data_IF_391370282664
#
_entry.id   IF_391370282664
#
_cell.length_a   1.000
_cell.length_b   1.000
_cell.length_c   1.000
_cell.angle_alpha   90.00
_cell.angle_beta   90.00
_cell.angle_gamma   90.00
#
_symmetry.space_group_name_H-M   'P 1'
#
loop_
_entity.id
_entity.type
_entity.pdbx_description
1 polymer ?
#
# COMPACT_ATOMS: atom_id res chain seq x y z
N UNK A 1 4.58 -16.02 21.03
CA UNK A 1 4.19 -17.35 20.06
C UNK A 1 3.44 -17.08 18.89
N UNK A 2 3.37 -15.63 18.64
CA UNK A 2 2.43 -14.67 17.28
C UNK A 2 2.13 -15.23 15.83
N UNK A 3 3.07 -15.02 15.65
CA UNK A 3 3.45 -14.06 14.01
C UNK A 3 2.90 -16.06 12.95
N UNK A 4 3.63 -17.12 13.35
CA UNK A 4 3.77 -18.00 13.13
C UNK A 4 2.05 -18.91 13.11
N UNK A 5 1.71 -18.83 14.38
CA UNK A 5 0.35 -19.09 14.84
C UNK A 5 -0.69 -18.62 13.79
N UNK A 6 -0.61 -17.34 13.66
CA UNK A 6 -1.31 -16.45 13.20
C UNK A 6 -1.82 -16.78 11.44
N UNK A 7 -0.51 -16.61 10.65
CA UNK A 7 -0.57 -17.45 9.19
C UNK A 7 -0.86 -18.54 8.94
N UNK A 8 -0.32 -19.68 9.85
CA UNK A 8 -1.16 -20.81 10.08
C UNK A 8 -2.48 -21.07 10.58
N UNK A 9 -2.77 -20.28 11.05
CA UNK A 9 -4.31 -20.27 11.52
C UNK A 9 -5.31 -20.42 10.53
N UNK A 10 -4.50 -18.86 9.49
CA UNK A 10 -5.50 -18.43 8.23
C UNK A 10 -5.41 -19.31 7.42
N UNK A 11 -4.38 -20.27 7.06
CA UNK A 11 -4.36 -21.33 6.25
C UNK A 11 -5.49 -22.48 6.05
N UNK A 12 -5.71 -23.33 8.15
CA UNK A 12 -6.37 -23.63 8.34
C UNK A 12 -7.74 -23.59 7.88
N UNK A 13 -8.25 -22.18 8.06
CA UNK A 13 -9.54 -21.85 7.92
C UNK A 13 -10.44 -21.86 9.25
N UNK A 14 -9.70 -21.78 10.60
CA UNK A 14 -10.33 -21.91 11.93
C UNK A 14 -10.73 -20.25 11.67
N UNK A 15 -12.31 -20.60 11.88
CA UNK A 15 -12.69 -19.19 12.02
C UNK A 15 -13.63 -19.60 13.79
N UNK A 16 -12.67 -20.23 14.30
CA UNK A 16 -13.23 -19.55 16.09
C UNK A 16 -12.39 -18.14 16.88
N UNK A 17 -13.12 -17.45 16.26
CA UNK A 17 -12.70 -15.83 17.13
C UNK A 17 -13.68 -15.89 18.11
N UNK A 18 -12.91 -16.33 19.42
CA UNK A 18 -13.39 -16.22 20.89
C UNK A 18 -14.23 -14.87 21.14
N UNK A 19 -15.34 -15.06 20.74
CA UNK A 19 -16.36 -12.88 20.86
C UNK A 19 -15.99 -12.85 22.02
N UNK A 20 -15.38 -13.06 22.93
CA UNK A 20 -15.89 -12.68 24.74
C UNK A 20 -14.56 -11.47 25.40
N UNK A 21 -13.75 -10.68 24.48
CA UNK A 21 -12.72 -9.51 24.63
C UNK A 21 -12.89 -8.49 24.04
N UNK A 22 -13.82 -7.96 23.30
CA UNK A 22 -14.60 -6.56 22.61
C UNK A 22 -16.08 -6.22 23.09
N UNK A 23 -16.51 -6.27 24.53
CA UNK A 23 -18.05 -5.64 24.69
C UNK A 23 -17.68 -4.32 25.40
N UNK A 24 -17.55 -3.41 25.12
CA UNK A 24 -17.99 -2.15 24.60
C UNK A 24 -18.18 -0.68 24.17
N UNK A 25 -18.44 -0.71 23.65
CA UNK A 25 -19.35 1.09 22.51
C UNK A 25 -19.91 0.91 21.86
N UNK A 26 -21.02 1.61 21.92
CA UNK A 26 -22.66 2.12 21.07
C UNK A 26 -22.58 1.66 19.66
N UNK A 27 -23.58 1.34 19.41
CA UNK A 27 -24.11 2.19 17.88
C UNK A 27 -24.80 3.11 17.35
N UNK A 28 -24.22 3.19 15.81
CA UNK A 28 -25.29 4.06 15.55
C UNK A 28 -25.75 3.37 13.74
N UNK A 29 -26.90 3.47 13.22
CA UNK A 29 -27.45 3.64 11.87
C UNK A 29 -26.91 3.18 11.33
N UNK A 30 -28.15 2.46 10.31
CA UNK A 30 -28.09 1.01 8.96
C UNK A 30 -27.31 1.25 8.27
N UNK A 31 -26.94 2.76 7.47
CA UNK A 31 -26.53 3.03 5.93
C UNK A 31 -25.31 3.80 6.04
N UNK A 32 -24.82 4.66 7.19
CA UNK A 32 -23.68 5.03 8.03
C UNK A 32 -22.71 3.58 8.85
N UNK A 33 -23.30 3.01 8.95
CA UNK A 33 -22.49 1.90 10.00
C UNK A 33 -20.99 0.90 9.11
N UNK A 34 -21.72 0.86 7.95
CA UNK A 34 -21.02 -0.20 7.37
C UNK A 34 -19.69 0.43 6.82
N UNK A 35 -19.22 1.83 6.88
CA UNK A 35 -17.87 2.16 6.10
C UNK A 35 -17.20 2.55 7.40
N UNK A 36 -17.94 2.34 8.28
CA UNK A 36 -16.86 2.66 10.01
C UNK A 36 -16.78 1.72 10.75
N UNK A 37 -17.15 0.00 10.10
CA UNK A 37 -16.86 -1.09 10.64
C UNK A 37 -15.40 -1.48 10.98
N UNK A 38 -15.07 -1.79 12.02
CA UNK A 38 -13.46 -2.30 12.49
C UNK A 38 -13.41 -3.88 11.71
N UNK A 39 -12.08 -3.59 11.13
CA UNK A 39 -11.68 -4.81 10.31
C UNK A 39 -11.33 -5.79 11.17
N UNK A 40 -11.10 -5.69 12.27
CA UNK A 40 -11.43 -7.19 13.47
C UNK A 40 -12.64 -7.63 13.26
N UNK A 41 -13.78 -7.28 12.29
CA UNK A 41 -15.15 -7.52 12.36
C UNK A 41 -15.86 -7.75 11.08
N UNK A 42 -15.01 -7.51 9.93
CA UNK A 42 -15.02 -7.97 8.59
C UNK A 42 -15.13 -9.14 8.32
N UNK A 43 -16.68 -9.73 7.57
CA UNK A 43 -17.44 -10.64 6.97
C UNK A 43 -17.14 -11.07 5.61
N UNK A 44 -17.11 -12.14 4.76
CA UNK A 44 -16.87 -12.40 3.55
C UNK A 44 -18.25 -11.21 2.70
N UNK A 45 -19.38 -10.86 3.33
CA UNK A 45 -19.94 -9.94 2.52
C UNK A 45 -19.80 -8.29 2.11
N UNK A 46 -18.35 -7.91 3.18
CA UNK A 46 -17.88 -7.02 2.52
C UNK A 46 -16.72 -6.85 1.31
N UNK A 47 -16.46 -7.88 0.39
CA UNK A 47 -16.00 -8.09 -0.83
C UNK A 47 -15.97 -7.14 -1.86
N UNK A 48 -17.48 -6.73 -2.02
CA UNK A 48 -17.84 -5.87 -3.07
C UNK A 48 -17.37 -4.32 -2.95
N UNK A 49 -17.33 -3.79 -1.67
CA UNK A 49 -17.12 -2.60 -1.28
C UNK A 49 -15.57 -2.40 -1.51
N UNK A 50 -15.23 -3.37 -0.88
CA UNK A 50 -13.66 -3.87 -1.17
C UNK A 50 -12.99 -3.39 -2.69
N UNK A 51 -13.62 -4.17 -3.44
CA UNK A 51 -13.53 -4.53 -5.06
C UNK A 51 -13.87 -2.76 -5.40
N UNK A 52 -15.02 -2.30 -5.02
CA UNK A 52 -15.13 -0.58 -5.43
C UNK A 52 -13.77 0.11 -4.70
N UNK A 53 -13.62 -0.22 -3.92
CA UNK A 53 -12.61 1.00 -3.37
C UNK A 53 -11.09 0.53 -4.18
N UNK A 54 -10.58 -0.51 -4.26
CA UNK A 54 -9.35 -0.93 -5.24
C UNK A 54 -9.55 -0.35 -6.46
N UNK A 55 -10.43 -0.89 -6.98
CA UNK A 55 -11.04 0.12 -8.27
C UNK A 55 -10.81 1.56 -8.71
N UNK A 56 -11.80 2.02 -7.85
CA UNK A 56 -11.41 3.67 -7.37
C UNK A 56 -10.05 4.16 -6.92
N UNK A 57 -9.27 3.59 -6.31
CA UNK A 57 -7.34 4.11 -5.83
C UNK A 57 -7.19 3.51 -7.25
N UNK A 58 -6.76 2.40 -8.16
CA UNK A 58 -6.49 1.99 -9.30
C UNK A 58 -6.42 2.77 -9.84
N UNK A 59 -7.94 3.45 -10.56
CA UNK A 59 -7.88 4.65 -11.14
C UNK A 59 -7.03 5.59 -10.77
N UNK A 60 -7.42 6.64 -9.05
CA UNK A 60 -6.48 7.56 -8.53
C UNK A 60 -4.99 7.17 -9.09
N UNK A 61 -4.30 5.89 -8.67
CA UNK A 61 -2.66 5.66 -9.23
C UNK A 61 -2.57 5.94 -10.63
N UNK A 62 -3.41 5.53 -11.58
CA UNK A 62 -3.27 5.28 -12.75
C UNK A 62 -3.49 6.88 -13.63
N UNK A 63 -4.08 8.02 -12.63
CA UNK A 63 -4.67 9.28 -13.33
C UNK A 63 -3.63 10.21 -13.80
N UNK A 64 -2.38 10.17 -12.72
CA UNK A 64 -1.55 11.50 -13.14
C UNK A 64 -0.66 11.62 -14.64
N UNK A 65 -1.15 12.98 -15.22
CA UNK A 65 -0.50 13.35 -16.05
C UNK A 65 1.05 13.59 -15.85
N UNK A 66 2.25 13.21 -16.53
CA UNK A 66 3.32 13.99 -16.59
C UNK A 66 3.47 15.83 -16.95
N UNK A 67 4.34 16.24 -16.61
CA UNK A 67 4.91 17.22 -17.01
C UNK A 67 5.54 17.09 -18.14
N UNK A 68 6.04 15.63 -18.79
CA UNK A 68 6.71 15.60 -20.05
C UNK A 68 5.86 15.25 -20.98
N UNK A 69 5.80 16.22 -22.56
CA UNK A 69 4.52 16.18 -23.69
C UNK A 69 5.38 14.91 -24.19
N UNK A 70 4.67 13.90 -25.05
CA UNK A 70 4.54 12.85 -26.18
C UNK A 70 3.85 13.02 -27.10
N UNK A 71 4.31 12.83 -28.29
CA UNK A 71 3.37 12.35 -29.76
C UNK A 71 2.12 11.68 -29.34
N UNK A 72 0.90 12.63 -29.64
CA UNK A 72 -0.47 11.58 -29.85
C UNK A 72 -0.48 11.12 -31.11
N UNK A 73 -1.12 10.01 -31.30
CA UNK A 73 -0.85 8.64 -32.26
C UNK A 73 -2.88 9.06 -32.73
N UNK A 74 -3.53 9.06 -33.39
CA UNK A 74 -4.39 8.52 -34.27
C UNK A 74 -5.46 9.55 -33.64
N UNK A 75 -4.83 11.01 -33.22
CA UNK A 75 -5.79 12.53 -33.27
C UNK A 75 -5.83 12.74 -31.72
N UNK A 76 -5.86 12.05 -30.92
CA UNK A 76 -5.99 11.71 -29.62
C UNK A 76 -5.32 13.20 -28.81
N UNK A 77 -4.63 13.78 -29.13
CA UNK A 77 -3.82 15.07 -28.89
C UNK A 77 -4.45 16.45 -28.36
N UNK A 78 -4.39 17.07 -27.26
CA UNK A 78 -5.06 17.78 -26.98
C UNK A 78 -4.02 19.48 -26.83
N UNK A 79 -3.16 19.00 -27.27
CA UNK A 79 -2.18 20.52 -28.02
C UNK A 79 -1.54 20.09 -29.29
N UNK A 80 -1.62 21.36 -30.36
CA UNK A 80 -0.22 20.83 -31.04
C UNK A 80 0.78 21.24 -30.85
N UNK A 81 1.82 20.25 -31.00
CA UNK A 81 3.07 19.98 -31.31
C UNK A 81 4.04 21.41 -32.73
N UNK A 82 4.14 22.78 -32.49
CA UNK A 82 4.03 23.23 -33.05
C UNK A 82 5.69 22.76 -34.21
N UNK A 83 6.07 22.43 -33.29
CA UNK A 83 7.66 22.31 -34.17
C UNK A 83 7.79 20.72 -34.80
N UNK A 84 7.07 20.04 -34.77
CA UNK A 84 6.31 19.43 -35.46
C UNK A 84 6.32 19.23 -36.69
N UNK A 85 4.84 20.21 -36.52
CA UNK A 85 3.82 20.46 -37.47
C UNK A 85 4.70 21.33 -38.51
N UNK A 86 5.25 22.53 -38.34
CA UNK A 86 6.44 23.43 -39.28
C UNK A 86 7.01 22.37 -39.89
N UNK A 87 7.82 21.63 -39.28
CA UNK A 87 9.04 20.58 -39.57
C UNK A 87 8.58 19.84 -40.90
N UNK A 88 7.11 19.49 -40.65
CA UNK A 88 6.35 18.82 -41.65
C UNK A 88 5.49 19.05 -42.92
N UNK A 89 5.87 20.44 -42.52
CA UNK A 89 5.27 21.78 -43.61
C UNK A 89 6.36 22.17 -44.83
N UNK A 90 7.52 21.70 -44.41
CA UNK A 90 8.27 22.00 -45.43
C UNK A 90 8.48 21.43 -46.54
N UNK A 91 8.01 19.88 -46.44
CA UNK A 91 7.47 19.00 -47.85
C UNK A 91 6.08 19.69 -48.47
N UNK A 92 5.38 20.62 -47.98
CA UNK A 92 4.15 20.96 -48.38
C UNK A 92 4.70 22.94 -48.78
N UNK A 93 5.78 22.76 -49.19
CA UNK A 93 6.21 24.24 -49.65
C UNK A 93 5.81 25.29 -48.68
N UNK A 94 6.18 24.88 -47.24
CA UNK A 94 5.81 25.93 -45.96
C UNK A 94 4.67 25.58 -45.38
N UNK A 95 3.41 25.07 -45.79
CA UNK A 95 1.99 25.38 -45.97
C UNK A 95 1.97 23.91 -44.78
N UNK A 96 1.05 24.42 -43.54
CA UNK A 96 1.37 23.40 -42.33
C UNK A 96 0.06 22.45 -42.85
N UNK A 97 -0.10 22.24 -43.95
CA UNK A 97 -1.61 20.89 -44.22
C UNK A 97 -1.66 19.90 -43.31
N UNK A 98 -1.27 19.60 -42.56
CA UNK A 98 -0.93 18.51 -41.12
C UNK A 98 -0.96 18.71 -40.01
N UNK A 99 -1.77 18.88 -38.97
CA UNK A 99 -1.51 19.21 -37.98
C UNK A 99 -1.13 17.87 -36.88
N UNK A 100 0.64 18.19 -36.44
CA UNK A 100 0.45 17.28 -35.56
C UNK A 100 0.11 17.26 -34.04
N UNK A 101 -0.23 16.61 -33.25
CA UNK A 101 -0.36 16.56 -32.16
C UNK A 101 0.34 16.20 -30.80
N UNK A 102 0.58 16.59 -29.91
CA UNK A 102 1.14 15.81 -28.84
C UNK A 102 0.25 15.74 -27.20
N UNK A 103 0.72 14.94 -26.71
CA UNK A 103 -0.69 14.49 -25.46
C UNK A 103 0.61 14.84 -24.27
N UNK A 104 0.34 15.06 -22.94
CA UNK A 104 1.12 14.99 -21.99
C UNK A 104 1.39 12.88 -21.69
N UNK A 105 2.54 12.71 -21.64
CA UNK A 105 2.98 11.14 -21.01
C UNK A 105 2.43 11.19 -19.29
N UNK A 106 1.60 9.50 -19.93
CA UNK A 106 0.97 9.68 -18.11
C UNK A 106 2.55 8.97 -17.42
N UNK A 107 2.20 9.81 -15.99
CA UNK A 107 3.81 9.29 -15.02
C UNK A 107 2.63 8.59 -13.88
N UNK A 108 2.34 7.38 -14.15
CA UNK A 108 1.92 6.08 -13.02
C UNK A 108 3.09 6.12 -11.50
N UNK A 109 1.63 5.92 -10.96
CA UNK A 109 2.69 5.90 -9.20
C UNK A 109 2.84 4.75 -9.42
N UNK A 110 4.05 3.87 -8.53
CA UNK A 110 4.71 2.78 -7.86
C UNK A 110 3.97 2.68 -6.22
N UNK A 111 3.68 1.54 -6.10
CA UNK A 111 3.39 1.48 -4.54
C UNK A 111 4.08 0.28 -3.92
N UNK A 112 4.78 0.31 -2.88
CA UNK A 112 5.48 -0.61 -2.14
C UNK A 112 5.12 -0.82 -0.88
N UNK A 113 4.60 -1.89 -0.87
CA UNK A 113 3.81 -2.10 0.89
C UNK A 113 4.58 -3.01 1.80
N UNK A 114 5.01 -2.17 2.63
CA UNK A 114 5.30 -3.35 4.12
C UNK A 114 4.60 -3.38 4.82
N UNK A 115 4.94 -4.66 5.08
CA UNK A 115 3.23 -5.37 6.44
C UNK A 115 3.52 -6.01 7.12
N UNK A 116 3.63 -5.39 8.31
CA UNK A 116 3.94 -6.15 9.35
C UNK A 116 2.38 -7.68 10.02
N UNK A 117 3.24 -8.57 10.08
CA UNK A 117 2.22 -9.56 10.35
C UNK A 117 2.48 -10.32 11.32
N UNK A 118 2.96 -9.57 12.46
CA UNK A 118 3.27 -10.16 13.88
C UNK A 118 1.90 -10.09 14.92
N UNK A 119 2.00 -10.88 15.54
CA UNK A 119 0.80 -11.99 16.02
C UNK A 119 -0.05 -10.46 16.47
N UNK A 120 0.56 -9.53 17.32
CA UNK A 120 -0.57 -8.34 17.56
C UNK A 120 -0.94 -7.54 17.02
N UNK A 121 -0.80 -7.74 15.25
CA UNK A 121 -1.43 -7.38 13.87
C UNK A 121 -2.38 -8.15 13.59
N UNK A 122 -2.63 -9.78 14.10
CA UNK A 122 -3.38 -10.48 13.55
C UNK A 122 -4.24 -10.08 12.59
N UNK A 123 -5.71 -9.98 13.47
CA UNK A 123 -6.85 -9.44 12.72
C UNK A 123 -7.00 -8.36 11.90
N UNK A 124 -6.25 -7.55 12.12
CA UNK A 124 -5.95 -5.99 10.71
C UNK A 124 -4.93 -6.96 9.99
N UNK A 125 -4.23 -7.71 9.69
CA UNK A 125 -2.66 -7.97 8.61
C UNK A 125 -3.81 -8.97 8.19
N UNK A 126 -4.94 -9.92 7.71
CA UNK A 126 -5.52 -10.47 6.92
C UNK A 126 -6.34 -9.65 6.07
N UNK A 127 -6.79 -8.54 6.77
CA UNK A 127 -7.77 -7.26 5.79
C UNK A 127 -6.42 -7.07 5.13
N UNK A 128 -5.92 -6.29 5.63
CA UNK A 128 -4.87 -5.53 5.05
C UNK A 128 -4.14 -6.35 3.80
N UNK A 129 -3.52 -7.18 3.85
CA UNK A 129 -3.03 -8.55 2.94
C UNK A 129 -4.28 -8.83 1.51
N UNK A 130 -5.59 -8.88 2.35
CA UNK A 130 -6.47 -9.04 1.08
C UNK A 130 -6.77 -7.60 0.53
N UNK A 131 -6.95 -6.63 1.06
CA UNK A 131 -7.18 -4.94 0.27
C UNK A 131 -5.90 -5.24 -0.89
N UNK A 132 -4.33 -5.60 -0.36
CA UNK A 132 -3.44 -5.62 -0.69
C UNK A 132 -3.47 -6.65 -2.25
N UNK A 133 -4.12 -7.65 -1.98
CA UNK A 133 -4.34 -8.34 -3.21
C UNK A 133 -5.37 -8.53 -3.99
N UNK A 134 -6.60 -7.63 -3.60
CA UNK A 134 -7.04 -6.94 -4.82
C UNK A 134 -6.57 -5.71 -5.13
N UNK A 135 -6.05 -4.71 -4.93
CA UNK A 135 -4.73 -3.82 -5.66
C UNK A 135 -3.89 -4.18 -6.23
N UNK A 136 -3.44 -5.42 -6.02
CA UNK A 136 -2.44 -6.55 -7.06
C UNK A 136 -3.17 -6.52 -8.38
N UNK A 137 -4.33 -7.17 -8.11
CA UNK A 137 -5.22 -7.51 -9.58
C UNK A 137 -5.52 -5.82 -10.36
N UNK A 138 -6.56 -5.03 -9.38
CA UNK A 138 -6.36 -3.73 -10.23
C UNK A 138 -5.48 -2.90 -10.54
N UNK A 139 -4.28 -3.03 -10.22
CA UNK A 139 -2.70 -2.11 -10.65
C UNK A 139 -1.68 -2.98 -10.53
N UNK A 140 -0.96 -2.94 -11.41
CA UNK A 140 -0.07 -3.95 -11.83
C UNK A 140 1.45 -3.43 -11.62
N UNK A 141 1.22 -2.31 -10.98
CA UNK A 141 2.49 -1.29 -10.24
C UNK A 141 2.52 -1.86 -8.43
N UNK A 142 1.84 -2.56 -8.01
CA UNK A 142 2.47 -2.81 -6.14
C UNK A 142 3.57 -3.86 -6.02
N UNK A 143 4.54 -3.29 -5.43
CA UNK A 143 5.38 -4.83 -5.15
C UNK A 143 4.87 -4.67 -3.08
N UNK A 144 5.02 -5.77 -3.10
CA UNK A 144 4.46 -6.42 -1.34
C UNK A 144 5.07 -6.97 -0.86
N UNK A 145 5.54 -6.87 0.80
CA UNK A 145 6.47 -6.99 1.51
C UNK A 145 5.93 -7.47 2.43
N UNK A 146 6.36 -8.71 3.43
CA UNK A 146 5.70 -8.92 4.63
C UNK A 146 6.48 -9.16 5.59
N UNK A 147 6.29 -8.59 6.83
CA UNK A 147 7.99 -8.56 7.90
C UNK A 147 7.25 -9.41 9.17
N UNK A 148 7.96 -9.56 10.19
CA UNK A 148 7.36 -9.96 11.53
C UNK A 148 9.14 -10.09 11.88
N UNK A 149 10.06 -10.90 11.97
CA UNK A 149 11.30 -11.41 12.40
C UNK A 149 12.35 -11.12 11.26
N UNK A 150 11.35 -11.52 10.07
CA UNK A 150 12.52 -11.50 8.94
C UNK A 150 11.49 -10.31 7.68
N UNK A 151 12.12 -9.84 6.49
CA UNK A 151 11.16 -9.52 5.43
C UNK A 151 11.13 -10.72 4.50
N UNK A 152 10.10 -10.85 3.87
CA UNK A 152 9.39 -11.63 3.00
C UNK A 152 8.65 -10.88 1.31
N UNK A 153 9.03 -10.86 0.29
CA UNK A 153 8.32 -10.48 -0.77
C UNK A 153 8.01 -11.22 -1.19
N UNK A 154 6.14 -11.20 -1.13
CA UNK A 154 5.48 -11.59 -1.95
C UNK A 154 4.32 -11.49 -2.49
N UNK A 155 5.01 -10.30 -3.78
CA UNK A 155 5.10 -9.62 -4.75
C UNK A 155 4.28 -10.82 -5.60
N UNK A 156 5.35 -11.71 -6.13
CA UNK A 156 4.50 -13.12 -7.08
C UNK A 156 2.98 -14.14 -6.76
N UNK A 157 3.73 -14.15 -5.15
CA UNK A 157 2.47 -15.10 -4.71
C UNK A 157 1.38 -14.50 -4.96
N UNK A 158 0.68 -12.94 -4.73
CA UNK A 158 -0.39 -12.36 -4.80
C UNK A 158 -0.59 -12.20 -6.39
N UNK A 159 -0.20 -12.59 -7.55
CA UNK A 159 -0.15 -12.32 -8.41
C UNK A 159 -0.69 -13.45 -9.17
N UNK A 160 -0.31 -14.86 -8.31
CA UNK A 160 -0.48 -15.86 -9.16
C UNK A 160 -1.80 -17.17 -8.77
N UNK A 161 -1.39 -16.90 -7.44
CA UNK A 161 -2.04 -17.70 -6.94
C UNK A 161 -3.63 -17.32 -6.12
N UNK A 162 -4.83 -17.79 -5.70
CA UNK A 162 -5.79 -17.32 -5.13
C UNK A 162 -5.01 -16.93 -3.54
N UNK A 163 -5.45 -16.04 -3.11
CA UNK A 163 -5.95 -15.39 -1.63
C UNK A 163 -4.95 -16.63 -0.44
N UNK A 164 -6.05 -17.58 -0.36
CA UNK A 164 -5.69 -18.58 0.32
C UNK A 164 -4.13 -19.87 0.21
N UNK A 165 -4.01 -19.76 -1.25
CA UNK A 165 -3.14 -20.73 -1.49
C UNK A 165 -1.75 -19.80 -1.40
N UNK A 166 -1.56 -18.63 -1.32
CA UNK A 166 -0.83 -17.22 -1.70
C UNK A 166 -0.13 -17.28 0.05
N UNK A 167 -1.63 -17.50 1.10
CA UNK A 167 -1.04 -17.44 2.54
C UNK A 167 -0.55 -18.56 3.07
N UNK A 168 -0.91 -19.59 2.56
CA UNK A 168 -0.83 -21.20 3.09
C UNK A 168 1.00 -21.13 2.39
N UNK A 169 1.07 -20.62 1.50
CA UNK A 169 2.49 -20.74 1.02
C UNK A 169 3.84 -19.87 1.56
N UNK A 170 3.14 -18.81 2.29
CA UNK A 170 3.67 -18.04 3.29
C UNK A 170 3.83 -18.59 5.14
N UNK A 171 2.65 -19.13 5.13
CA UNK A 171 2.69 -20.20 6.62
C UNK A 171 3.69 -21.14 6.28
N UNK A 172 3.65 -22.01 5.25
CA UNK A 172 4.50 -23.40 4.94
C UNK A 172 6.24 -23.00 4.99
N UNK A 173 6.80 -21.69 4.79
CA UNK A 173 7.75 -20.69 4.91
C UNK A 173 8.46 -20.83 6.24
N UNK A 174 7.59 -21.18 7.44
CA UNK A 174 7.72 -21.12 8.44
C UNK A 174 9.20 -21.50 9.15
N UNK A 175 10.03 -20.63 9.29
CA UNK A 175 11.46 -20.75 10.28
C UNK A 175 11.57 -19.56 10.74
N UNK A 176 11.13 -18.11 11.60
CA UNK A 176 11.53 -17.75 11.87
C UNK A 176 10.46 -16.62 12.87
N UNK A 177 9.29 -16.58 12.78
CA UNK A 177 8.51 -15.59 13.28
C UNK A 177 8.16 -15.48 14.85
N UNK A 178 8.98 -16.05 15.39
CA UNK A 178 8.68 -16.11 16.90
C UNK A 178 9.78 -15.46 17.65
N UNK A 179 9.85 -14.11 18.56
CA UNK A 179 10.56 -13.67 18.81
C UNK A 179 10.31 -11.82 18.99
N UNK A 180 9.46 -11.55 18.50
CA UNK A 180 8.72 -10.02 18.79
C UNK A 180 9.02 -9.53 16.95
N UNK A 181 8.63 -7.80 16.90
CA UNK A 181 8.67 -7.61 15.52
C UNK A 181 10.03 -6.82 15.41
N UNK A 182 10.93 -7.25 14.53
CA UNK A 182 11.87 -6.36 13.81
C UNK A 182 11.77 -5.25 12.87
N UNK A 183 11.21 -4.27 13.42
CA UNK A 183 10.50 -3.51 12.16
C UNK A 183 11.71 -2.51 11.09
N UNK A 184 12.50 -2.10 12.64
CA UNK A 184 13.90 -1.38 11.96
C UNK A 184 14.33 -2.42 11.15
N UNK A 185 14.64 -3.23 11.22
CA UNK A 185 16.04 -4.62 10.73
C UNK A 185 15.08 -4.62 9.42
N UNK A 186 13.80 -4.85 9.67
CA UNK A 186 13.13 -5.19 8.11
C UNK A 186 12.99 -4.08 6.82
N UNK A 187 12.86 -3.31 7.66
CA UNK A 187 13.43 -1.78 6.69
C UNK A 187 14.13 -1.86 5.84
N UNK A 188 15.53 -2.29 6.67
CA UNK A 188 16.73 -1.67 6.90
C UNK A 188 17.50 -2.80 5.38
N UNK A 189 16.72 -4.41 5.82
CA UNK A 189 16.79 -5.40 4.67
C UNK A 189 16.56 -4.59 3.24
N UNK A 190 15.03 -4.12 2.92
CA UNK A 190 14.15 -4.05 2.50
C UNK A 190 15.03 -2.78 1.43
N UNK A 191 15.57 -1.34 2.04
CA UNK A 191 16.22 -0.82 1.69
C UNK A 191 17.42 -1.03 0.63
N UNK A 192 18.43 -1.76 1.75
CA UNK A 192 19.46 -2.59 1.43
C UNK A 192 19.14 -3.66 -0.28
N UNK A 193 18.47 -4.49 -0.25
CA UNK A 193 18.07 -5.89 -0.67
C UNK A 193 17.29 -5.18 -2.12
N UNK A 194 16.34 -3.99 -1.93
CA UNK A 194 15.64 -3.94 -3.50
C UNK A 194 15.66 -2.27 -3.82
N UNK A 195 16.80 -1.12 -3.74
CA UNK A 195 17.03 0.17 -3.49
C UNK A 195 16.25 0.76 -5.12
N UNK A 196 16.01 -0.29 -6.30
CA UNK A 196 15.14 0.11 -7.35
C UNK A 196 14.07 0.39 -7.06
N UNK A 197 13.47 -0.21 -6.08
CA UNK A 197 12.01 -0.28 -5.91
C UNK A 197 11.27 0.69 -5.80
N UNK A 198 12.61 1.73 -4.98
CA UNK A 198 11.97 3.33 -4.62
C UNK A 198 12.34 4.51 -5.18
N UNK A 199 11.72 4.83 -6.01
CA UNK A 199 11.96 6.36 -6.41
C UNK A 199 11.23 7.42 -6.30
N UNK A 200 11.40 8.81 -7.43
CA UNK A 200 9.90 9.42 -6.73
C UNK A 200 9.14 9.60 -7.48
N UNK A 201 8.93 8.61 -7.67
CA UNK A 201 7.15 7.89 -8.41
C UNK A 201 6.72 6.86 -7.32
N UNK A 202 7.44 6.51 -6.30
CA UNK A 202 6.84 5.34 -5.72
C UNK A 202 5.88 6.00 -4.36
N UNK A 203 4.94 5.08 -3.94
CA UNK A 203 4.50 5.55 -2.63
C UNK A 203 5.05 4.33 -2.09
N UNK A 204 5.61 4.32 -0.72
CA UNK A 204 6.26 3.35 0.35
C UNK A 204 4.95 3.54 1.27
N UNK A 205 4.21 2.61 1.30
CA UNK A 205 3.03 2.12 2.88
C UNK A 205 3.87 1.38 3.91
N UNK A 206 4.10 1.60 4.79
CA UNK A 206 4.22 1.17 6.08
C UNK A 206 3.15 1.07 6.65
N UNK A 207 2.38 -0.69 6.71
CA UNK A 207 1.30 -1.17 7.55
C UNK A 207 2.21 -1.57 8.97
N UNK A 208 2.04 -0.93 10.19
CA UNK A 208 2.12 -1.50 11.17
C UNK A 208 1.66 0.03 12.54
N UNK A 209 1.53 -1.28 13.79
CA UNK A 209 1.11 -0.84 15.11
C UNK A 209 2.16 0.22 15.38
N UNK A 210 3.43 -0.12 15.17
CA UNK A 210 4.67 0.60 15.68
C UNK A 210 5.50 0.04 17.15
N UNK A 211 5.13 -1.33 17.15
CA UNK A 211 5.75 -1.91 18.23
C UNK A 211 6.89 -2.97 17.66
N UNK A 212 8.28 -2.17 17.55
CA UNK A 212 9.67 -2.57 17.44
C UNK A 212 10.23 -2.97 18.61
N UNK A 213 10.66 -3.75 18.95
CA UNK A 213 11.82 -4.41 19.99
C UNK A 213 13.18 -4.05 19.28
N UNK A 214 13.64 -3.85 18.44
CA UNK A 214 14.81 -3.37 17.96
C UNK A 214 15.40 -2.05 18.53
N UNK A 215 16.31 -1.69 18.21
CA UNK A 215 17.19 -0.34 18.09
C UNK A 215 16.52 0.55 17.45
N UNK A 216 15.92 1.74 17.83
CA UNK A 216 14.74 2.56 17.03
C UNK A 216 15.81 3.20 16.57
N UNK A 217 17.20 3.79 16.20
CA UNK A 217 18.03 4.38 15.49
C UNK A 217 17.88 3.51 13.87
N UNK A 218 17.95 2.46 13.72
CA UNK A 218 18.08 1.42 12.83
C UNK A 218 16.76 1.79 12.36
N UNK A 219 15.68 2.19 12.24
CA UNK A 219 14.25 1.88 12.16
C UNK A 219 14.02 3.96 11.75
N UNK A 220 14.78 4.89 12.34
CA UNK A 220 14.54 6.16 11.71
C UNK A 220 15.90 5.70 10.36
N UNK A 221 17.40 5.59 10.59
CA UNK A 221 18.02 5.30 9.17
C UNK A 221 17.48 4.93 7.94
N UNK A 222 16.34 4.22 8.36
CA UNK A 222 16.10 3.34 7.23
C UNK A 222 14.94 3.85 6.81
N UNK A 223 13.89 4.52 7.36
CA UNK A 223 12.99 5.28 7.06
C UNK A 223 13.60 6.92 6.40
N UNK A 224 14.29 7.27 6.45
CA UNK A 224 15.60 8.69 6.51
C UNK A 224 15.45 8.17 4.75
N UNK A 225 16.43 6.59 4.41
CA UNK A 225 16.83 6.70 2.88
C UNK A 225 15.56 6.48 2.12
N UNK A 226 14.61 6.10 2.65
CA UNK A 226 13.14 5.71 1.70
C UNK A 226 12.57 7.30 1.95
N UNK A 227 12.81 7.76 2.30
CA UNK A 227 11.74 9.13 2.54
C UNK A 227 12.96 10.17 1.81
N UNK A 228 13.91 10.05 1.50
CA UNK A 228 14.76 11.05 0.48
C UNK A 228 14.63 10.60 -0.87
N UNK A 229 14.29 8.91 -1.14
CA UNK A 229 13.68 8.33 -2.63
C UNK A 229 12.71 8.36 -2.84
N UNK A 230 11.54 8.23 -1.80
CA UNK A 230 10.51 8.27 -2.49
C UNK A 230 9.63 8.88 -2.58
N UNK A 231 8.60 9.14 -3.66
CA UNK A 231 7.78 10.75 -3.72
C UNK A 231 7.12 10.82 -2.77
N UNK A 232 6.44 9.43 -1.17
CA UNK A 232 5.78 9.80 -0.74
C UNK A 232 6.17 8.19 0.42
N UNK A 233 6.16 8.82 1.70
CA UNK A 233 6.11 7.72 2.40
C UNK A 233 4.92 7.55 3.27
N UNK A 234 3.96 6.83 3.60
CA UNK A 234 2.45 6.74 4.67
C UNK A 234 3.39 5.37 5.44
N UNK A 235 2.33 5.91 6.84
CA UNK A 235 2.53 4.83 7.79
C UNK A 235 0.94 4.48 8.20
N UNK A 236 0.33 3.29 7.65
CA UNK A 236 -0.83 3.03 8.41
C UNK A 236 -0.95 2.06 9.17
N UNK A 237 -1.38 2.92 10.56
CA UNK A 237 -1.85 2.05 11.86
C UNK A 237 -3.15 1.77 12.16
N UNK A 238 -3.46 0.29 12.09
CA UNK A 238 -4.76 0.39 12.42
C UNK A 238 -5.05 0.23 14.09
N UNK A 239 -4.47 0.89 14.65
CA UNK A 239 -4.64 1.17 16.44
C UNK A 239 -4.76 2.26 16.48
N UNK A 240 -4.70 3.38 15.29
CA UNK A 240 -5.17 4.70 15.49
C UNK A 240 -6.39 5.16 15.80
N UNK A 241 -7.20 4.02 15.12
CA UNK A 241 -9.02 4.22 15.40
C UNK A 241 -9.54 4.59 16.64
N UNK A 242 -8.59 3.66 17.90
CA UNK A 242 -8.67 4.19 19.07
C UNK A 242 -8.79 5.14 19.87
N UNK A 243 -9.39 6.23 20.52
CA UNK A 243 -9.12 7.44 21.33
C UNK A 243 -8.03 7.54 22.22
N UNK A 244 -7.35 6.29 22.31
CA UNK A 244 -6.40 6.18 23.71
C UNK A 244 -4.86 5.56 23.06
N UNK A 245 -5.04 5.67 21.54
CA UNK A 245 -3.72 5.22 21.11
C UNK A 245 -2.80 6.85 21.22
N UNK A 246 -1.68 6.99 21.79
CA UNK A 246 -0.68 7.53 21.90
C UNK A 246 0.46 6.85 20.98
N UNK A 247 1.35 7.58 20.28
CA UNK A 247 2.46 6.80 19.77
C UNK A 247 3.84 7.09 20.47
N UNK A 248 3.77 6.42 21.41
CA UNK A 248 4.51 7.08 22.79
C UNK A 248 5.54 6.02 22.40
N UNK A 249 5.85 4.83 21.76
CA UNK A 249 6.70 4.20 21.54
C UNK A 249 8.09 4.40 20.63
N UNK A 250 8.84 4.42 21.46
CA UNK A 250 10.55 4.92 20.79
C UNK A 250 10.95 4.29 19.43
N UNK A 251 10.69 3.60 18.92
CA UNK A 251 10.67 3.09 17.48
C UNK A 251 9.58 4.27 16.44
N UNK A 252 8.15 4.60 16.98
CA UNK A 252 7.33 5.73 16.37
C UNK A 252 7.98 6.65 16.34
N UNK A 253 8.63 7.19 17.49
CA UNK A 253 9.10 8.57 17.56
C UNK A 253 10.46 8.77 16.62
N UNK A 254 11.36 7.51 16.31
CA UNK A 254 11.96 7.56 15.57
C UNK A 254 11.66 7.63 14.34
N UNK A 255 10.42 6.74 13.72
CA UNK A 255 9.60 7.03 12.61
C UNK A 255 9.22 8.20 12.10
N UNK A 256 8.50 8.58 13.03
CA UNK A 256 7.56 10.28 12.19
C UNK A 256 8.66 10.67 11.76
N UNK A 257 9.77 11.61 11.84
CA UNK A 257 9.90 12.45 11.23
C UNK A 257 10.22 12.47 9.58
N UNK A 258 10.33 11.02 9.49
CA UNK A 258 10.51 10.71 7.72
C UNK A 258 9.14 9.99 7.30
N UNK A 259 8.04 10.03 7.96
CA UNK A 259 6.72 10.28 7.58
C UNK A 259 6.03 11.09 7.52
N UNK A 260 5.46 10.82 5.94
CA UNK A 260 4.88 12.23 5.35
C UNK A 260 3.34 12.17 5.59
N UNK A 261 2.64 10.79 5.76
CA UNK A 261 1.38 10.73 5.83
C UNK A 261 1.41 9.83 6.89
N UNK A 262 0.72 9.67 8.26
CA UNK A 262 0.77 8.61 9.18
C UNK A 262 -0.60 9.07 9.17
N UNK A 263 -1.87 7.79 9.00
CA UNK A 263 -3.17 7.71 8.63
C UNK A 263 -3.43 6.31 9.52
N UNK A 264 -4.56 6.49 10.17
CA UNK A 264 -5.24 5.14 10.49
C UNK A 264 -5.62 4.20 9.29
N UNK A 265 -6.12 2.92 9.91
CA UNK A 265 -6.02 1.90 8.84
C UNK A 265 -7.10 0.71 9.06
N UNK A 266 -7.59 0.90 9.91
CA UNK A 266 -8.63 0.24 11.39
C UNK A 266 -10.12 -0.09 10.10
N UNK A 267 -10.69 0.95 9.35
CA UNK A 267 -12.08 0.60 8.41
C UNK A 267 -11.59 1.03 6.95
N UNK A 268 -12.43 1.11 6.42
CA UNK A 268 -12.78 1.05 4.91
C UNK A 268 -13.20 2.90 4.52
N UNK A 269 -13.73 3.60 5.57
CA UNK A 269 -13.32 4.79 5.41
C UNK A 269 -12.23 5.31 5.47
N UNK A 270 -11.39 4.99 6.37
CA UNK A 270 -9.65 5.62 6.61
C UNK A 270 -9.18 5.02 4.95
N UNK A 271 -9.27 3.58 4.82
CA UNK A 271 -8.34 3.50 2.91
C UNK A 271 -8.95 4.30 1.88
N UNK A 272 -10.15 5.03 2.07
CA UNK A 272 -11.13 5.87 1.12
C UNK A 272 -10.13 7.05 1.45
N UNK A 273 -10.30 7.47 2.14
CA UNK A 273 -9.62 8.86 2.76
C UNK A 273 -8.12 8.49 2.05
N UNK A 274 -7.47 7.35 2.51
CA UNK A 274 -5.82 7.41 1.91
C UNK A 274 -5.81 7.35 0.84
N UNK A 275 -6.69 7.36 0.03
CA UNK A 275 -6.77 7.87 -2.01
C UNK A 275 -6.49 8.75 -2.27
N UNK A 276 -6.36 10.17 -1.06
CA UNK A 276 -6.32 10.99 -1.66
C UNK A 276 -4.65 11.19 -1.34
N UNK A 277 -4.00 10.56 -0.88
CA UNK A 277 -2.77 10.57 -0.03
C UNK A 277 -1.65 9.72 -1.45
N UNK A 278 -2.77 8.68 -1.99
CA UNK A 278 -1.80 8.14 -3.14
C UNK A 278 -0.97 8.17 -4.14
N UNK A 279 -2.07 9.77 -4.36
CA UNK A 279 -1.89 10.41 -5.89
C UNK A 279 -0.03 11.01 -5.46
N UNK A 280 0.70 10.60 -6.27
CA UNK A 280 1.51 11.64 -6.36
C UNK A 280 2.04 12.68 -7.15
#
# INVERSE_FOLDING_TARGET
DGGSAALSRWAKGDDDVDQDSFAAVASPSVTDSRATKDFATFDNTDLAELERLTALLARRLNARRSRRWKPAFGGSGTRIDLRRTLRLSLKTGGDPVELVRRERKLRRTKLVALCDVSGSMDLYSRFLLQFLYALQHSFARVETFVFSTKLVRITASLARDSYRTALDALARSETGWSGGTKIGASIAEFVAGWPRLVDRRTVVIVLSDGWDTGEPDTLGDALRVIHRRAGRVVWLNPLLGSATYEPLTRGMQAALPHVDVFAAAHNLASLEALGRHLAL
#
